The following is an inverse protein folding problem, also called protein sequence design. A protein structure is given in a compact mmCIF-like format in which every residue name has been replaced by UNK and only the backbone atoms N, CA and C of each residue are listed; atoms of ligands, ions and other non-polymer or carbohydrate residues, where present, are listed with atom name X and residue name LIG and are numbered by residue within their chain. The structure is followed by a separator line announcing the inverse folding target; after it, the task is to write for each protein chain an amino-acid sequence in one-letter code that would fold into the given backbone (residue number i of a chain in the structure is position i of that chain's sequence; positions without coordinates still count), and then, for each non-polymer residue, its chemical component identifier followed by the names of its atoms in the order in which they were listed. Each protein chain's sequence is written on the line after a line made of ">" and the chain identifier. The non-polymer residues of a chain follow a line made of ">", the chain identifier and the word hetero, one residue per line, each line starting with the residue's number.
data_IF_244486353518
#
_entry.id   IF_244486353518
#
_cell.length_a   1.000
_cell.length_b   1.000
_cell.length_c   1.000
_cell.angle_alpha   90.00
_cell.angle_beta   90.00
_cell.angle_gamma   90.00
#
_symmetry.space_group_name_H-M   'P 1'
#
loop_
_entity.id
_entity.type
_entity.pdbx_description
1 polymer ?
#
# COMPACT_ATOMS: atom_id res chain seq x y z
N UNK A 1 -0.68 -33.39 7.90
CA UNK A 1 -0.02 -32.03 7.82
C UNK A 1 -0.63 -31.29 7.18
N UNK A 2 -0.71 -30.07 8.06
CA UNK A 2 -1.84 -29.04 6.66
C UNK A 2 0.07 -28.37 6.19
N UNK A 3 -0.71 -28.14 5.14
CA UNK A 3 0.29 -27.91 4.07
C UNK A 3 0.53 -26.01 4.51
N UNK A 4 1.54 -25.97 4.55
CA UNK A 4 2.55 -24.25 5.45
C UNK A 4 2.17 -22.85 4.07
N UNK A 5 1.21 -23.22 3.70
CA UNK A 5 0.68 -22.21 2.73
C UNK A 5 0.43 -20.88 3.64
N UNK A 6 0.95 -19.83 3.05
CA UNK A 6 0.05 -18.68 3.74
C UNK A 6 -1.15 -18.67 3.69
N UNK A 7 -1.80 -17.84 4.90
CA UNK A 7 -3.34 -17.78 4.63
C UNK A 7 -4.40 -16.85 3.71
N UNK A 8 -4.82 -17.23 2.82
CA UNK A 8 -5.57 -16.34 1.86
C UNK A 8 -5.56 -14.94 2.50
N UNK A 9 -5.00 -13.91 1.55
CA UNK A 9 -5.15 -12.31 2.10
C UNK A 9 -6.45 -11.71 1.32
N UNK A 10 -7.18 -12.50 0.78
CA UNK A 10 -8.39 -11.73 -0.26
C UNK A 10 -7.69 -10.89 -1.26
N UNK A 11 -6.62 -11.24 -2.17
CA UNK A 11 -5.88 -10.14 -3.14
C UNK A 11 -5.69 -10.94 -3.92
N UNK A 12 -5.40 -12.25 -3.69
CA UNK A 12 -5.07 -13.31 -5.05
C UNK A 12 -5.73 -13.06 -6.14
N UNK A 13 -7.40 -12.55 -6.38
CA UNK A 13 -7.21 -11.90 -7.93
C UNK A 13 -6.95 -10.59 -8.66
N UNK A 14 -6.68 -10.04 -7.26
CA UNK A 14 -5.97 -8.73 -7.88
C UNK A 14 -4.83 -8.77 -8.90
N UNK A 15 -4.91 -8.27 -9.85
CA UNK A 15 -3.57 -7.94 -10.80
C UNK A 15 -3.38 -7.27 -11.40
N UNK A 16 -3.70 -5.82 -10.95
CA UNK A 16 -3.49 -4.79 -11.13
C UNK A 16 -2.09 -3.90 -9.84
N UNK A 17 -1.30 -3.52 -10.31
CA UNK A 17 -0.10 -2.50 -9.84
C UNK A 17 -0.72 -2.43 -8.63
N UNK A 18 -0.35 -2.35 -7.75
CA UNK A 18 -0.36 -2.14 -6.24
C UNK A 18 0.85 -1.46 -5.49
N UNK A 19 0.34 -0.09 -4.83
CA UNK A 19 1.44 0.59 -3.84
C UNK A 19 0.51 1.15 -2.63
N UNK A 20 1.27 1.05 -1.53
CA UNK A 20 0.88 1.21 -0.17
C UNK A 20 1.36 2.26 0.43
N UNK A 21 0.59 3.24 1.03
CA UNK A 21 0.89 4.68 1.57
C UNK A 21 0.71 4.64 2.90
N UNK A 22 1.61 4.35 3.72
CA UNK A 22 1.26 3.93 5.19
C UNK A 22 1.33 5.56 6.44
N UNK A 23 0.45 5.45 6.67
CA UNK A 23 0.29 6.85 7.60
C UNK A 23 0.30 6.25 8.89
N UNK A 24 1.20 7.02 9.55
CA UNK A 24 1.92 7.14 11.37
C UNK A 24 0.35 6.32 12.18
N UNK A 25 -0.37 7.64 12.07
CA UNK A 25 -1.80 7.54 12.74
C UNK A 25 -3.04 7.46 12.44
N UNK A 26 -2.61 6.17 11.33
CA UNK A 26 -4.05 5.33 10.66
C UNK A 26 -3.93 4.34 11.61
N UNK A 27 -5.54 3.81 11.89
CA UNK A 27 -5.39 2.69 13.05
C UNK A 27 -5.66 1.58 12.74
N UNK A 28 -6.17 1.44 11.50
CA UNK A 28 -5.81 0.15 10.64
C UNK A 28 -4.52 -0.74 10.23
N UNK A 29 -3.73 0.57 10.84
CA UNK A 29 -2.23 0.14 9.56
C UNK A 29 -1.47 -1.24 9.64
N UNK A 30 -1.44 -2.23 8.96
CA UNK A 30 -1.07 -3.47 9.06
C UNK A 30 0.53 -3.26 9.25
N UNK A 31 1.36 -3.98 10.47
CA UNK A 31 2.89 -4.04 10.24
C UNK A 31 3.22 -4.57 8.56
N UNK A 32 4.21 -3.61 7.88
CA UNK A 32 4.77 -4.17 6.46
C UNK A 32 5.00 -5.18 5.86
N UNK A 33 5.43 -6.05 7.23
CA UNK A 33 6.03 -7.40 6.94
C UNK A 33 4.63 -8.26 6.39
N UNK A 34 3.13 -8.00 6.98
CA UNK A 34 2.36 -8.51 6.85
C UNK A 34 1.54 -7.95 5.08
N UNK A 35 1.57 -6.74 4.75
CA UNK A 35 2.04 -6.12 3.33
C UNK A 35 2.77 -7.02 2.41
N UNK A 36 4.39 -7.38 3.02
CA UNK A 36 5.44 -8.15 2.25
C UNK A 36 4.98 -9.89 2.08
N UNK A 37 4.26 -10.25 2.77
CA UNK A 37 2.85 -11.74 2.73
C UNK A 37 2.59 -11.62 1.22
N UNK A 38 1.85 -10.77 1.33
CA UNK A 38 0.52 -10.74 0.14
C UNK A 38 2.12 -10.60 -1.52
N UNK A 39 2.72 -10.58 -1.42
CA UNK A 39 3.24 -10.20 -2.66
C UNK A 39 3.08 -9.37 -3.22
N UNK A 40 1.90 -8.64 -3.52
CA UNK A 40 0.99 -7.77 -4.57
C UNK A 40 0.92 -6.37 -4.42
N UNK A 41 1.55 -6.08 -3.66
CA UNK A 41 2.39 -4.93 -3.02
C UNK A 41 3.99 -4.49 -3.30
N UNK A 42 4.27 -4.16 -4.48
CA UNK A 42 5.25 -3.47 -4.81
C UNK A 42 6.22 -2.45 -4.47
N UNK A 43 5.43 -1.33 -3.95
CA UNK A 43 6.19 -0.42 -3.25
C UNK A 43 5.41 0.24 -2.07
N UNK A 44 6.57 0.70 -0.90
CA UNK A 44 5.40 1.18 0.27
C UNK A 44 6.26 2.12 0.44
N UNK A 45 5.81 3.19 0.92
CA UNK A 45 6.24 4.39 1.82
C UNK A 45 5.96 4.78 3.18
N UNK A 46 6.69 5.15 4.10
CA UNK A 46 5.74 5.13 5.08
C UNK A 46 5.75 6.98 5.63
N UNK A 47 4.85 7.23 6.05
CA UNK A 47 4.47 8.50 6.33
C UNK A 47 4.94 8.88 7.96
N UNK A 48 5.56 9.76 8.58
CA UNK A 48 5.92 9.83 10.04
C UNK A 48 4.61 10.97 10.24
N UNK A 49 3.46 11.49 9.78
CA UNK A 49 2.52 12.74 10.27
C UNK A 49 1.12 11.99 9.13
N UNK A 50 -0.06 12.27 9.44
CA UNK A 50 -1.37 12.04 9.18
C UNK A 50 -1.20 10.62 9.56
N UNK A 51 -2.86 10.16 9.22
CA UNK A 51 -3.62 9.22 9.85
C UNK A 51 -4.59 8.80 9.30
N UNK A 52 -6.17 8.19 9.58
CA UNK A 52 -7.03 8.12 8.94
C UNK A 52 -7.75 8.63 7.84
N UNK A 53 -7.50 10.15 7.91
CA UNK A 53 -7.84 11.23 7.05
C UNK A 53 -7.13 11.78 6.31
N UNK A 54 -6.02 10.66 5.36
CA UNK A 54 -4.68 11.38 5.09
C UNK A 54 -5.40 12.51 3.64
N UNK A 55 -6.63 12.15 3.49
CA UNK A 55 -6.45 13.04 1.61
C UNK A 55 -6.78 14.19 2.94
N UNK A 56 -7.45 14.51 4.02
CA UNK A 56 -7.40 15.38 4.92
C UNK A 56 -6.70 16.64 5.66
N UNK A 57 -5.62 15.66 6.02
CA UNK A 57 -4.51 15.64 6.75
C UNK A 57 -3.46 16.32 6.21
N UNK A 58 -3.14 15.40 4.95
CA UNK A 58 -2.05 15.46 4.33
C UNK A 58 -1.98 15.35 2.80
N UNK A 59 -2.95 16.45 2.15
CA UNK A 59 -3.43 16.73 1.13
C UNK A 59 -2.66 16.58 -0.15
N UNK A 60 -1.55 17.22 0.03
CA UNK A 60 -0.34 17.46 -1.00
C UNK A 60 0.89 15.99 -1.00
N UNK A 61 0.89 15.33 0.71
CA UNK A 61 1.36 14.03 0.38
C UNK A 61 0.88 12.71 -0.24
N UNK A 62 -0.20 12.58 -0.04
CA UNK A 62 -1.32 11.55 -0.62
C UNK A 62 -1.55 12.05 -1.93
N UNK A 63 -1.53 13.43 -2.40
CA UNK A 63 -1.87 14.02 -3.75
C UNK A 63 -0.30 13.47 -4.78
N UNK A 64 0.94 14.00 -4.27
CA UNK A 64 2.01 13.42 -4.52
C UNK A 64 1.98 12.30 -4.64
N UNK A 65 1.95 11.08 -3.70
CA UNK A 65 2.33 9.93 -4.01
C UNK A 65 1.07 9.33 -5.27
N UNK A 66 0.40 9.61 -5.10
CA UNK A 66 -0.81 9.28 -6.48
C UNK A 66 -0.55 9.81 -8.08
N UNK A 67 0.37 10.61 -7.74
CA UNK A 67 1.02 11.41 -9.12
C UNK A 67 2.26 10.47 -9.49
N UNK A 68 3.02 10.31 -8.39
CA UNK A 68 4.09 9.63 -8.56
C UNK A 68 3.71 7.83 -9.21
N UNK A 69 2.42 7.38 -8.72
CA UNK A 69 2.10 6.02 -9.19
C UNK A 69 1.60 6.32 -10.70
N UNK A 70 0.87 7.24 -10.87
CA UNK A 70 0.29 7.41 -12.78
C UNK A 70 1.29 7.38 -13.30
N UNK A 71 2.49 8.40 -12.92
CA UNK A 71 3.58 8.84 -13.88
C UNK A 71 4.74 7.57 -13.92
N UNK A 72 4.56 6.71 -13.09
CA UNK A 72 5.53 5.55 -12.83
C UNK A 72 5.26 4.10 -14.39
N UNK A 73 3.15 4.55 -13.83
CA UNK A 73 2.72 3.22 -15.11
C UNK A 73 2.60 4.08 -16.43
N UNK A 74 2.80 5.54 -16.73
CA UNK A 74 2.95 5.90 -18.18
C UNK A 74 4.21 5.31 -18.44
N UNK A 75 5.52 5.55 -17.76
CA UNK A 75 6.67 5.43 -18.27
C UNK A 75 6.86 3.83 -18.75
N UNK A 76 6.07 3.25 -18.15
CA UNK A 76 5.68 1.45 -18.49
C UNK A 76 5.01 1.02 -19.77
N UNK A 77 4.47 1.89 -20.84
CA UNK A 77 3.66 2.17 -21.91
C UNK A 77 4.44 2.57 -23.35
#
# INVERSE_FOLDING_TARGET
>A
MMSGGNPPTGWEHVNAPMRFSAFKYESGNPPKAWIDTTGKVKWYRWHAEGGHFAALERPTTLCGNVAEFIESMDKLS
#
